data_IF_315260851514
#
_entry.id   IF_315260851514
#
_cell.length_a   1.000
_cell.length_b   1.000
_cell.length_c   1.000
_cell.angle_alpha   90.00
_cell.angle_beta   90.00
_cell.angle_gamma   90.00
#
_symmetry.space_group_name_H-M   'P 1'
#
loop_
_entity.id
_entity.type
_entity.pdbx_description
1 polymer ?
#
# COMPACT_ATOMS: atom_id res chain seq x y z
N UNK A 1 -6.41 -2.45 -9.37
CA UNK A 1 -6.97 -3.05 -8.63
C UNK A 1 -6.91 -2.16 -7.54
N UNK A 2 -7.58 -1.69 -6.94
CA UNK A 2 -7.67 -0.72 -5.80
C UNK A 2 -7.83 -1.36 -4.37
N UNK A 3 -6.98 -1.36 -3.06
CA UNK A 3 -7.19 -1.93 -1.85
C UNK A 3 -7.33 -0.79 -1.33
N UNK A 4 -8.64 -0.75 -0.49
CA UNK A 4 -8.90 0.16 0.81
C UNK A 4 -8.31 -0.21 1.74
N UNK A 5 -7.25 -0.28 2.62
CA UNK A 5 -6.86 -0.96 4.07
C UNK A 5 -7.21 -2.25 3.94
N UNK A 6 -6.57 -2.94 2.98
CA UNK A 6 -6.60 -4.17 2.82
C UNK A 6 -5.96 -5.03 4.22
N UNK A 7 -5.35 -4.21 4.92
CA UNK A 7 -4.86 -4.76 5.96
C UNK A 7 -5.49 -4.62 8.05
N UNK A 8 -6.29 -4.29 7.79
CA UNK A 8 -7.48 -3.63 8.68
C UNK A 8 -7.65 -5.01 9.42
N UNK A 9 -7.43 -4.75 10.55
CA UNK A 9 -8.02 -6.55 11.05
C UNK A 9 -7.38 -7.61 10.74
N UNK A 10 -6.47 -8.00 10.27
CA UNK A 10 -5.85 -8.87 9.45
C UNK A 10 -4.59 -8.91 10.96
N UNK A 11 -4.14 -10.18 11.34
CA UNK A 11 -3.19 -11.07 11.92
C UNK A 11 -1.54 -10.87 10.86
N UNK A 12 -0.58 -11.11 11.52
CA UNK A 12 0.46 -10.46 10.85
C UNK A 12 0.84 -11.90 9.39
N UNK A 13 -0.42 -12.95 10.02
CA UNK A 13 -0.13 -14.12 9.09
C UNK A 13 -0.60 -13.77 7.64
N UNK A 14 -2.11 -13.34 8.02
CA UNK A 14 -3.19 -12.89 7.02
C UNK A 14 -1.67 -11.28 6.12
N UNK A 15 -1.66 -11.00 6.43
CA UNK A 15 -1.19 -9.50 6.37
C UNK A 15 -0.05 -9.96 4.76
N UNK A 16 0.87 -11.35 5.35
CA UNK A 16 2.53 -11.71 4.57
C UNK A 16 1.17 -12.59 3.18
N UNK A 17 0.11 -12.78 3.35
CA UNK A 17 -0.60 -13.90 2.22
C UNK A 17 -0.81 -12.17 1.25
N UNK A 18 -1.50 -11.08 1.88
CA UNK A 18 -2.39 -10.07 0.92
C UNK A 18 -1.09 -9.47 0.63
N UNK A 19 0.13 -9.50 0.94
CA UNK A 19 1.47 -8.71 0.06
C UNK A 19 2.18 -9.65 -0.71
N UNK A 20 1.99 -11.21 -0.75
CA UNK A 20 2.24 -12.32 -1.37
C UNK A 20 0.82 -12.22 -2.75
N UNK A 21 -0.23 -11.67 -2.64
CA UNK A 21 -1.30 -11.63 -3.78
C UNK A 21 -1.01 -10.27 -4.22
N UNK A 22 -0.37 -9.34 -4.07
CA UNK A 22 0.34 -7.95 -4.28
C UNK A 22 1.22 -8.37 -5.10
N UNK A 23 2.40 -8.89 -4.87
CA UNK A 23 3.55 -9.32 -5.82
C UNK A 23 3.35 -9.57 -7.11
N UNK A 24 2.18 -10.87 -6.97
CA UNK A 24 1.71 -11.76 -8.13
C UNK A 24 1.17 -11.07 -9.00
N UNK A 25 0.17 -9.79 -8.38
CA UNK A 25 -0.36 -9.19 -9.31
C UNK A 25 0.48 -7.97 -9.80
N UNK A 26 1.45 -7.45 -9.01
CA UNK A 26 2.48 -6.63 -10.20
C UNK A 26 3.02 -7.19 -10.95
N UNK A 27 3.83 -8.44 -10.44
CA UNK A 27 4.78 -9.31 -11.71
C UNK A 27 3.69 -9.71 -12.96
N UNK A 28 2.66 -9.88 -12.77
CA UNK A 28 1.72 -10.15 -14.00
C UNK A 28 1.27 -9.02 -14.68
N UNK A 29 1.74 -7.59 -14.35
CA UNK A 29 1.71 -6.14 -15.08
C UNK A 29 0.87 -5.15 -14.23
N UNK A 30 -0.03 -5.56 -13.42
CA UNK A 30 -1.41 -5.20 -13.02
C UNK A 30 -0.97 -3.90 -12.17
N UNK A 31 -1.46 -2.70 -12.65
CA UNK A 31 -1.60 -1.25 -11.58
C UNK A 31 -2.44 -1.79 -10.85
N UNK A 32 -1.45 -1.13 -9.15
CA UNK A 32 -2.44 -1.27 -7.65
C UNK A 32 -2.25 0.24 -7.44
N UNK A 33 -3.29 0.34 -6.62
CA UNK A 33 -3.50 1.52 -5.95
C UNK A 33 -3.76 0.72 -4.54
N UNK A 34 -3.05 1.41 -3.20
CA UNK A 34 -3.53 0.64 -1.84
C UNK A 34 -3.19 2.11 -1.05
N UNK A 35 -4.72 1.61 -0.06
CA UNK A 35 -4.34 2.60 0.80
C UNK A 35 -3.65 2.39 2.27
N UNK A 36 -2.82 2.27 3.08
CA UNK A 36 -2.24 1.63 4.40
C UNK A 36 -1.97 2.93 4.97
N UNK A 37 -2.21 2.37 6.14
CA UNK A 37 -1.71 2.83 7.74
C UNK A 37 -0.33 2.86 8.11
N UNK A 38 0.01 1.34 7.64
CA UNK A 38 1.05 0.67 8.08
C UNK A 38 2.25 0.71 7.16
N UNK A 39 3.49 1.76 7.78
CA UNK A 39 5.19 1.94 7.12
C UNK A 39 5.18 0.91 6.74
N UNK A 40 5.60 -0.37 7.68
CA UNK A 40 6.60 -1.65 7.29
C UNK A 40 5.34 -2.12 6.12
N UNK A 41 4.77 -2.13 5.63
CA UNK A 41 3.57 -2.78 4.98
C UNK A 41 4.16 -1.89 3.50
N UNK A 42 3.92 -0.40 4.06
CA UNK A 42 3.58 0.47 2.64
C UNK A 42 5.66 0.26 2.15
N UNK A 43 6.27 0.19 2.92
CA UNK A 43 7.66 -0.03 2.78
C UNK A 43 8.01 -1.07 1.52
N UNK A 44 7.07 -2.64 1.88
CA UNK A 44 7.17 -3.55 1.42
C UNK A 44 7.17 -3.23 0.00
N UNK A 45 5.68 -3.44 -0.60
CA UNK A 45 4.69 -3.19 -1.55
C UNK A 45 5.01 -1.88 -2.42
N UNK A 46 5.29 -0.78 -2.07
CA UNK A 46 5.05 0.39 -2.54
C UNK A 46 6.42 0.34 -3.31
N UNK A 47 6.49 0.94 -4.89
CA UNK A 47 7.50 1.58 -5.80
C UNK A 47 7.21 3.29 -5.32
N UNK A 48 6.19 3.82 -5.24
CA UNK A 48 6.15 5.05 -5.44
C UNK A 48 4.81 4.83 -4.04
N UNK A 49 4.94 6.02 -3.05
CA UNK A 49 3.72 6.41 -2.10
C UNK A 49 3.90 8.05 -2.04
N UNK A 50 2.53 8.39 -1.20
CA UNK A 50 2.52 9.43 -1.30
C UNK A 50 1.80 9.59 0.27
N UNK A 51 2.65 10.09 1.02
CA UNK A 51 1.97 10.37 2.75
C UNK A 51 0.60 11.89 2.51
N UNK A 52 -0.12 11.39 2.96
CA UNK A 52 -1.60 11.87 3.23
C UNK A 52 -1.18 12.81 4.78
N UNK A 53 -0.44 12.82 5.51
CA UNK A 53 0.12 13.52 6.47
C UNK A 53 -0.35 15.29 5.93
N UNK A 54 -1.34 15.77 6.85
CA UNK A 54 -1.73 16.90 6.52
C UNK A 54 -0.39 18.24 6.39
N UNK A 55 0.84 17.49 6.24
CA UNK A 55 1.81 18.84 6.32
C UNK A 55 2.64 19.28 5.39
N UNK A 56 2.41 18.44 4.29
CA UNK A 56 2.99 18.63 2.56
C UNK A 56 1.88 19.06 1.51
N UNK A 57 0.53 19.73 2.02
CA UNK A 57 0.43 20.36 1.04
C UNK A 57 1.02 21.77 0.68
N UNK A 58 1.81 21.79 0.84
CA UNK A 58 2.34 24.02 0.50
C UNK A 58 3.22 23.44 -1.25
N UNK A 59 2.19 22.93 -1.94
CA UNK A 59 2.34 23.08 -3.30
C UNK A 59 2.42 24.57 -3.47
N UNK A 60 3.79 25.06 -4.09
CA UNK A 60 3.81 26.69 -4.75
C UNK A 60 2.73 27.06 -5.39
N UNK A 61 1.77 28.30 -4.82
CA UNK A 61 2.06 29.23 -6.08
C UNK A 61 2.45 30.69 -5.90
#
# INVERSE_FOLDING_TARGET
LLLDEPTASLDEANCQVVLELIAEAKAAGAALIGIFHDRAIREAVADRYLDMTTEEHRHAC
#
